data_IF_976573465078
#
_entry.id   IF_976573465078
#
_cell.length_a   1.000
_cell.length_b   1.000
_cell.length_c   1.000
_cell.angle_alpha   90.00
_cell.angle_beta   90.00
_cell.angle_gamma   90.00
#
_symmetry.space_group_name_H-M   'P 1'
#
loop_
_entity.id
_entity.type
_entity.pdbx_description
1 polymer ?
#
# COMPACT_ATOMS: atom_id res chain seq x y z
N UNK A 1 -6.57 -10.88 -2.13
CA UNK A 1 -6.07 -10.80 -0.84
C UNK A 1 -5.41 -11.92 -0.15
N UNK A 2 -4.53 -12.64 0.12
CA UNK A 2 -4.02 -13.82 0.86
C UNK A 2 -4.92 -13.61 2.12
N UNK A 3 -5.52 -14.78 2.41
CA UNK A 3 -6.20 -15.19 3.41
C UNK A 3 -4.98 -14.92 4.61
N UNK A 4 -5.15 -14.10 5.89
CA UNK A 4 -4.57 -13.80 7.16
C UNK A 4 -4.34 -15.37 7.82
N UNK A 5 -3.26 -16.19 8.00
CA UNK A 5 -3.14 -17.57 8.79
C UNK A 5 -3.59 -17.35 9.68
N UNK A 6 -4.64 -18.10 10.30
CA UNK A 6 -5.85 -18.63 11.03
C UNK A 6 -4.83 -18.62 12.56
N UNK A 7 -4.77 -17.92 14.07
CA UNK A 7 -4.69 -18.76 14.66
C UNK A 7 -5.83 -18.16 15.98
N UNK A 8 -6.56 -19.89 16.22
CA UNK A 8 -7.17 -19.99 17.36
C UNK A 8 -7.37 -19.85 18.67
N UNK A 9 -7.28 -19.37 19.55
CA UNK A 9 -7.46 -19.65 21.18
C UNK A 9 -8.31 -20.11 21.26
N UNK A 10 -8.19 -21.42 22.19
CA UNK A 10 -9.60 -22.08 22.95
C UNK A 10 -8.98 -22.20 24.81
N UNK A 11 -10.03 -21.72 25.10
CA UNK A 11 -9.89 -22.21 26.77
C UNK A 11 -10.64 -23.15 27.21
N UNK A 12 -10.38 -24.09 27.90
CA UNK A 12 -11.03 -25.07 28.43
C UNK A 12 -10.41 -25.93 29.64
N UNK A 13 -11.36 -25.31 31.01
CA UNK A 13 -10.97 -25.64 32.11
C UNK A 13 -9.64 -24.98 32.64
N UNK A 14 -8.60 -25.67 33.05
CA UNK A 14 -7.19 -25.43 33.21
C UNK A 14 -6.22 -24.85 32.03
N UNK A 15 -6.91 -25.60 31.50
CA UNK A 15 -5.39 -25.42 30.18
C UNK A 15 -6.28 -24.67 28.87
N UNK A 16 -5.44 -24.03 28.31
CA UNK A 16 -5.26 -23.12 27.60
C UNK A 16 -4.62 -23.71 25.68
N UNK A 17 -5.30 -24.25 25.07
CA UNK A 17 -4.77 -24.29 23.80
C UNK A 17 -4.72 -23.37 22.11
N UNK A 18 -3.83 -23.43 21.77
CA UNK A 18 -3.73 -22.59 20.34
C UNK A 18 -3.76 -23.61 19.24
N UNK A 19 -4.56 -23.30 17.77
CA UNK A 19 -4.91 -24.23 17.08
C UNK A 19 -3.61 -23.08 15.81
N UNK A 20 -2.91 -23.57 15.41
CA UNK A 20 -1.97 -22.72 14.49
C UNK A 20 -1.92 -23.51 12.98
N UNK A 21 -2.28 -22.86 12.00
CA UNK A 21 -2.14 -23.03 10.92
C UNK A 21 -0.84 -23.71 10.45
N UNK A 22 -0.84 -24.61 9.78
CA UNK A 22 0.36 -25.21 9.96
C UNK A 22 1.84 -24.54 9.42
N UNK A 23 1.39 -23.60 8.38
CA UNK A 23 2.94 -22.15 8.15
C UNK A 23 3.13 -21.76 9.63
N UNK A 24 1.94 -21.35 10.52
CA UNK A 24 2.68 -20.85 11.33
C UNK A 24 3.00 -21.83 12.39
N UNK A 25 3.27 -23.15 12.35
CA UNK A 25 3.44 -24.16 13.02
C UNK A 25 4.96 -24.72 12.91
N UNK A 26 5.56 -23.72 11.67
CA UNK A 26 6.70 -24.24 10.78
C UNK A 26 7.90 -23.86 11.78
N UNK A 27 8.46 -24.87 12.88
CA UNK A 27 9.56 -24.55 13.63
C UNK A 27 8.80 -24.28 15.46
N UNK A 28 8.06 -24.58 15.50
CA UNK A 28 7.49 -24.36 16.66
C UNK A 28 7.63 -25.99 16.90
N UNK A 29 8.82 -26.37 18.37
CA UNK A 29 8.64 -27.61 18.95
C UNK A 29 8.62 -27.88 20.42
N UNK A 30 7.69 -28.74 20.84
CA UNK A 30 7.58 -29.02 21.88
C UNK A 30 8.72 -29.25 22.92
N UNK A 31 9.61 -29.22 22.61
CA UNK A 31 11.26 -28.86 23.14
C UNK A 31 11.64 -27.32 23.50
N UNK A 32 11.17 -26.25 23.18
CA UNK A 32 11.04 -25.14 22.82
C UNK A 32 10.47 -24.39 23.40
N UNK A 33 9.56 -24.20 25.01
CA UNK A 33 8.60 -23.58 25.42
C UNK A 33 8.33 -22.31 24.92
N UNK A 34 6.89 -21.82 24.58
CA UNK A 34 6.69 -20.11 24.11
C UNK A 34 6.19 -19.50 25.61
N UNK A 35 6.88 -18.29 25.91
CA UNK A 35 6.34 -17.44 26.47
C UNK A 35 4.99 -16.66 26.05
N UNK A 36 3.92 -16.40 26.94
CA UNK A 36 2.59 -15.70 26.60
C UNK A 36 2.37 -14.80 27.01
N UNK A 37 2.76 -13.29 26.15
CA UNK A 37 2.65 -12.22 26.79
C UNK A 37 1.29 -11.66 26.65
N UNK A 38 0.23 -11.23 27.66
CA UNK A 38 -1.13 -10.84 27.69
C UNK A 38 -1.17 -9.16 27.40
N UNK A 39 -2.26 -8.55 26.34
CA UNK A 39 -1.94 -6.34 26.32
C UNK A 39 -3.48 -6.62 26.59
N UNK A 40 -3.99 -6.98 27.83
CA UNK A 40 -5.53 -7.44 28.30
C UNK A 40 -6.02 -8.40 27.30
N UNK A 41 -7.65 -7.89 27.30
CA UNK A 41 -8.63 -9.10 26.50
C UNK A 41 -8.29 -9.09 24.77
N UNK A 42 -8.02 -8.20 24.27
CA UNK A 42 -7.55 -8.31 22.91
C UNK A 42 -6.23 -8.41 22.11
N UNK A 43 -5.23 -8.89 22.85
CA UNK A 43 -4.09 -8.79 22.20
C UNK A 43 -2.83 -9.94 22.91
N UNK A 44 -2.63 -10.44 22.08
CA UNK A 44 -1.60 -11.95 22.99
C UNK A 44 -0.27 -12.06 21.86
N UNK A 45 1.06 -11.52 22.65
CA UNK A 45 2.02 -11.96 21.52
C UNK A 45 2.70 -13.21 22.15
N UNK A 46 3.48 -14.27 21.47
CA UNK A 46 3.88 -15.44 21.64
C UNK A 46 5.29 -15.36 20.96
N UNK A 47 6.15 -15.52 21.99
CA UNK A 47 7.59 -15.21 21.77
C UNK A 47 8.59 -16.77 22.39
N UNK A 48 9.64 -17.55 21.86
CA UNK A 48 10.26 -17.91 22.17
C UNK A 48 11.41 -17.31 22.85
N UNK A 49 11.63 -16.98 24.62
CA UNK A 49 12.31 -16.07 24.55
C UNK A 49 13.70 -16.80 24.87
N UNK A 50 15.14 -16.02 24.12
CA UNK A 50 15.87 -16.11 23.55
C UNK A 50 16.70 -15.88 25.34
N UNK A 51 17.48 -16.76 25.46
CA UNK A 51 18.56 -16.52 26.96
C UNK A 51 18.80 -15.49 26.88
N UNK A 52 18.72 -14.92 27.61
CA UNK A 52 19.46 -13.25 27.78
C UNK A 52 17.95 -12.34 27.30
N UNK A 53 16.99 -12.53 27.14
CA UNK A 53 15.70 -11.58 26.70
C UNK A 53 15.09 -10.32 27.74
N UNK A 54 15.01 -9.22 27.30
CA UNK A 54 15.07 -8.09 28.16
C UNK A 54 13.58 -7.79 27.71
N UNK A 55 13.07 -7.81 26.98
CA UNK A 55 11.73 -6.94 26.51
C UNK A 55 11.43 -7.36 24.78
N UNK A 56 10.09 -7.00 24.32
CA UNK A 56 10.01 -6.67 23.07
C UNK A 56 9.13 -5.43 22.56
N UNK A 57 9.07 -4.92 21.15
CA UNK A 57 7.95 -4.24 21.14
C UNK A 57 7.63 -4.72 19.80
N UNK A 58 6.01 -4.71 19.58
CA UNK A 58 5.59 -5.18 18.71
C UNK A 58 4.29 -4.24 17.94
N UNK A 59 4.33 -4.05 16.76
CA UNK A 59 2.91 -3.35 16.12
C UNK A 59 2.48 -3.15 14.30
N UNK A 60 2.26 -2.51 14.14
CA UNK A 60 1.91 -2.47 12.34
C UNK A 60 2.76 -0.91 12.05
N UNK A 61 3.22 -1.46 11.11
CA UNK A 61 4.02 -0.26 10.14
C UNK A 61 3.21 0.86 9.80
N UNK A 62 1.92 0.84 9.22
CA UNK A 62 0.99 1.77 9.54
C UNK A 62 0.40 2.49 10.48
N UNK A 63 1.43 2.26 12.07
CA UNK A 63 0.67 2.61 13.13
C UNK A 63 2.18 3.65 13.71
N UNK A 64 3.10 2.42 13.66
CA UNK A 64 4.82 2.99 13.49
C UNK A 64 5.79 2.74 12.59
N UNK A 65 6.33 3.72 11.76
CA UNK A 65 7.41 3.40 10.87
C UNK A 65 8.55 2.56 11.43
N UNK A 66 9.25 2.15 10.39
CA UNK A 66 10.45 1.98 10.31
C UNK A 66 11.11 2.35 11.00
N UNK A 67 10.96 3.97 9.94
CA UNK A 67 12.13 5.26 11.30
C UNK A 67 12.06 4.98 12.79
N UNK A 68 10.50 5.06 13.04
CA UNK A 68 10.11 5.17 14.59
C UNK A 68 10.80 3.78 15.33
N UNK A 69 10.53 2.51 14.44
CA UNK A 69 11.60 1.38 15.14
C UNK A 69 12.71 1.63 15.24
N UNK A 70 13.12 2.06 14.20
CA UNK A 70 14.81 2.00 14.57
C UNK A 70 15.38 3.63 15.45
N UNK A 71 14.70 4.21 15.43
CA UNK A 71 14.67 5.04 16.81
C UNK A 71 14.58 4.86 17.54
N UNK A 72 13.76 3.94 18.16
CA UNK A 72 13.67 3.20 19.45
C UNK A 72 14.96 2.37 19.80
N UNK A 73 15.25 1.46 18.81
CA UNK A 73 16.81 1.49 19.04
C UNK A 73 17.78 1.61 19.39
N UNK A 74 17.77 2.84 18.20
CA UNK A 74 19.22 3.74 18.32
C UNK A 74 19.59 4.75 19.68
N UNK A 75 17.84 4.87 20.15
CA UNK A 75 18.28 6.01 21.33
C UNK A 75 18.07 5.04 22.81
N UNK A 76 17.39 4.03 22.67
CA UNK A 76 17.76 3.20 23.75
C UNK A 76 19.29 2.33 23.61
N UNK A 77 19.84 2.53 22.65
CA UNK A 77 21.11 1.63 22.46
C UNK A 77 20.67 0.21 22.82
N UNK A 78 19.99 -0.34 22.15
CA UNK A 78 19.27 -1.73 22.38
C UNK A 78 20.21 -2.78 21.62
N UNK A 79 20.32 -3.77 21.85
CA UNK A 79 20.72 -5.58 20.97
C UNK A 79 19.62 -5.97 20.62
N UNK A 80 19.51 -6.36 20.13
CA UNK A 80 17.89 -7.34 19.42
C UNK A 80 18.09 -7.53 18.40
N UNK A 81 17.08 -8.36 17.64
CA UNK A 81 16.59 -8.92 16.74
C UNK A 81 14.83 -8.06 16.22
N UNK A 82 15.29 -7.61 15.01
CA UNK A 82 14.20 -6.70 14.52
C UNK A 82 13.29 -8.13 13.09
N UNK A 83 12.52 -8.77 13.66
CA UNK A 83 11.58 -8.89 12.29
C UNK A 83 10.47 -8.23 12.31
N UNK A 84 10.35 -8.21 10.36
CA UNK A 84 9.46 -7.34 9.53
C UNK A 84 8.84 -8.34 8.72
N UNK A 85 7.26 -8.51 8.86
CA UNK A 85 6.85 -9.56 8.13
C UNK A 85 5.66 -8.57 6.57
N UNK A 86 5.63 -8.02 5.79
CA UNK A 86 4.67 -7.72 4.97
C UNK A 86 4.61 -8.83 3.70
N UNK A 87 2.92 -8.82 3.23
CA UNK A 87 2.87 -10.08 2.36
C UNK A 87 3.30 -11.41 3.18
N UNK A 88 4.20 -12.14 2.26
CA UNK A 88 4.78 -13.28 2.34
C UNK A 88 6.13 -13.07 2.20
N UNK A 89 6.80 -11.77 2.72
CA UNK A 89 8.07 -11.28 2.61
C UNK A 89 8.32 -11.10 3.95
N UNK A 90 9.16 -12.11 4.92
CA UNK A 90 9.86 -11.63 5.87
C UNK A 90 11.75 -10.92 6.02
N UNK A 91 11.81 -10.42 6.79
CA UNK A 91 13.08 -9.38 6.47
C UNK A 91 13.78 -9.24 8.23
N UNK A 92 14.15 -9.72 8.30
CA UNK A 92 15.51 -9.22 9.70
C UNK A 92 16.25 -8.94 9.86
N UNK A 93 16.47 -8.10 10.70
CA UNK A 93 17.68 -7.18 11.11
C UNK A 93 18.12 -6.93 12.71
N UNK A 94 19.56 -7.49 12.88
CA UNK A 94 19.72 -8.25 13.99
C UNK A 94 20.59 -6.23 14.60
N UNK A 95 20.65 -6.28 15.42
CA UNK A 95 21.37 -5.11 16.58
C UNK A 95 22.27 -5.54 17.63
N UNK A 96 22.90 -4.74 17.54
CA UNK A 96 24.36 -4.79 18.69
C UNK A 96 24.63 -3.55 19.18
N UNK A 97 24.19 -3.07 20.43
CA UNK A 97 24.52 -1.48 20.94
C UNK A 97 23.88 -0.48 20.00
N UNK A 98 22.46 -0.52 19.43
CA UNK A 98 21.74 0.15 18.27
C UNK A 98 22.35 -0.34 17.14
N UNK A 99 23.60 -0.59 16.74
CA UNK A 99 24.25 -0.99 15.58
C UNK A 99 23.53 -2.15 14.60
N UNK A 100 23.53 -1.77 13.59
CA UNK A 100 23.06 -3.01 12.51
C UNK A 100 24.11 -3.85 12.65
N UNK A 101 24.45 -4.99 12.89
CA UNK A 101 25.48 -6.20 12.38
C UNK A 101 24.88 -6.77 11.44
N UNK A 102 24.03 -7.40 11.53
CA UNK A 102 23.41 -8.50 10.29
C UNK A 102 21.74 -8.21 9.60
N UNK A 103 21.56 -8.44 8.37
CA UNK A 103 20.39 -8.38 8.06
C UNK A 103 20.45 -9.44 7.23
N UNK A 104 18.82 -10.46 7.34
CA UNK A 104 17.97 -11.07 6.35
C UNK A 104 16.74 -11.02 5.63
N UNK A 105 17.20 -11.39 4.46
CA UNK A 105 15.14 -11.30 3.89
C UNK A 105 14.91 -12.53 2.71
N UNK A 106 13.49 -13.08 3.21
CA UNK A 106 13.33 -14.20 2.22
C UNK A 106 13.25 -14.00 0.95
N UNK A 107 13.08 -12.15 0.73
CA UNK A 107 13.06 -12.26 -0.83
C UNK A 107 14.00 -12.45 -1.89
N UNK A 108 13.53 -13.44 -2.83
CA UNK A 108 14.64 -13.97 -3.52
C UNK A 108 15.73 -13.11 -4.35
N UNK A 109 15.20 -11.75 -5.25
CA UNK A 109 16.41 -10.95 -5.48
C UNK A 109 17.05 -10.17 -4.35
N UNK A 110 16.85 -10.20 -3.00
CA UNK A 110 17.49 -9.90 -2.41
C UNK A 110 18.58 -11.21 -1.22
N UNK A 111 18.58 -12.43 -1.86
CA UNK A 111 19.15 -13.27 -1.29
C UNK A 111 20.53 -13.46 -1.93
N UNK A 112 21.68 -13.54 -0.97
CA UNK A 112 22.76 -13.44 -1.35
C UNK A 112 23.38 -14.40 -2.89
N UNK A 113 23.01 -15.22 -3.14
CA UNK A 113 22.97 -15.86 -4.01
C UNK A 113 22.73 -15.13 -5.53
N UNK A 114 21.57 -14.48 -5.43
CA UNK A 114 20.77 -13.62 -5.91
C UNK A 114 21.44 -12.81 -6.98
N UNK A 115 22.17 -12.11 -5.99
CA UNK A 115 23.42 -11.19 -6.03
C UNK A 115 24.51 -11.22 -6.31
N UNK A 116 25.28 -12.32 -6.07
CA UNK A 116 26.27 -12.71 -6.32
C UNK A 116 26.06 -12.87 -7.76
N UNK A 117 25.20 -13.38 -8.16
CA UNK A 117 24.66 -13.77 -9.90
C UNK A 117 24.66 -11.97 -10.77
N UNK A 118 24.02 -11.43 -10.01
CA UNK A 118 23.54 -9.85 -10.64
C UNK A 118 25.20 -9.33 -10.53
N UNK A 119 26.03 -9.27 -10.30
CA UNK A 119 27.39 -8.69 -9.52
C UNK A 119 28.13 -9.59 -10.71
N UNK A 120 27.90 -10.39 -11.28
CA UNK A 120 28.76 -11.28 -12.27
C UNK A 120 30.09 -12.20 -11.88
N UNK A 121 29.63 -12.41 -10.16
CA UNK A 121 30.62 -13.15 -9.57
C UNK A 121 30.17 -14.54 -9.87
N UNK A 122 29.32 -14.79 -10.15
CA UNK A 122 28.86 -16.68 -10.05
C UNK A 122 27.56 -16.51 -11.25
N UNK A 123 27.80 -17.66 -12.39
CA UNK A 123 26.97 -17.70 -12.88
C UNK A 123 25.54 -18.62 -12.48
N UNK A 124 24.20 -18.19 -12.94
CA UNK A 124 23.34 -19.57 -12.46
C UNK A 124 23.67 -20.83 -12.24
N UNK A 125 23.93 -21.15 -13.40
CA UNK A 125 24.26 -22.66 -13.45
C UNK A 125 25.14 -23.00 -12.00
N UNK A 126 26.05 -22.23 -11.65
CA UNK A 126 27.33 -22.57 -10.31
C UNK A 126 26.44 -22.44 -9.25
N UNK A 127 25.70 -21.16 -9.17
CA UNK A 127 24.48 -20.67 -8.25
C UNK A 127 23.77 -21.96 -7.71
N UNK A 128 22.87 -22.66 -9.04
CA UNK A 128 22.12 -23.79 -8.63
C UNK A 128 22.90 -25.34 -8.01
N UNK A 129 24.27 -25.36 -8.70
CA UNK A 129 24.82 -26.53 -8.93
C UNK A 129 25.66 -26.51 -6.91
N UNK A 130 25.73 -25.05 -6.53
CA UNK A 130 26.41 -24.56 -5.23
C UNK A 130 25.16 -24.87 -4.40
N UNK A 131 24.18 -24.53 -4.17
CA UNK A 131 22.84 -24.97 -3.42
C UNK A 131 22.47 -26.67 -3.04
N UNK A 132 22.47 -26.84 -4.48
CA UNK A 132 21.92 -28.52 -3.93
C UNK A 132 23.29 -29.30 -2.92
N UNK A 133 24.06 -28.13 -2.23
CA UNK A 133 25.43 -29.10 -1.66
C UNK A 133 25.55 -28.19 -0.13
N UNK A 134 24.52 -27.14 -0.27
CA UNK A 134 24.08 -26.76 0.99
C UNK A 134 23.34 -27.33 2.16
N UNK A 135 23.68 -27.86 3.37
CA UNK A 135 23.41 -28.36 4.38
C UNK A 135 23.30 -27.71 5.43
N UNK A 136 22.50 -27.86 6.76
CA UNK A 136 21.88 -27.20 7.85
C UNK A 136 23.80 -26.95 8.60
N UNK A 137 24.46 -27.84 8.38
CA UNK A 137 26.07 -27.08 8.76
C UNK A 137 26.58 -26.73 8.09
N UNK A 138 26.23 -26.49 6.51
CA UNK A 138 27.28 -25.14 5.35
C UNK A 138 26.76 -24.69 4.71
N UNK A 139 26.93 -23.28 4.64
CA UNK A 139 25.56 -22.75 4.27
C UNK A 139 26.66 -22.25 3.28
N UNK A 140 25.65 -22.12 1.95
CA UNK A 140 26.04 -21.33 0.68
C UNK A 140 27.43 -20.37 0.52
N UNK A 141 27.65 -19.94 1.33
CA UNK A 141 28.76 -18.60 1.35
C UNK A 141 29.95 -19.67 1.54
N UNK A 142 30.25 -20.53 2.23
CA UNK A 142 30.94 -21.34 2.78
C UNK A 142 31.08 -22.90 1.56
N UNK A 143 30.08 -23.18 0.65
CA UNK A 143 30.18 -24.07 -0.35
C UNK A 143 30.93 -23.13 -1.71
N UNK A 144 30.54 -21.80 -1.56
CA UNK A 144 30.78 -21.02 -3.08
C UNK A 144 32.94 -20.92 -2.59
N UNK A 145 33.05 -20.95 -1.76
CA UNK A 145 34.47 -20.14 -1.28
C UNK A 145 35.11 -21.37 -1.62
N UNK A 146 34.84 -22.34 -0.41
CA UNK A 146 35.71 -23.35 -0.92
C UNK A 146 35.45 -24.38 -1.80
N UNK A 147 34.32 -24.03 -2.95
CA UNK A 147 35.05 -24.04 -4.51
C UNK A 147 36.01 -23.70 -5.15
N UNK A 148 36.58 -22.32 -5.05
CA UNK A 148 36.83 -21.65 -5.65
C UNK A 148 36.36 -20.53 -6.09
N UNK A 149 34.68 -20.34 -6.18
CA UNK A 149 33.85 -19.83 -7.07
C UNK A 149 33.88 -18.65 -6.90
N UNK A 150 33.99 -18.07 -5.81
CA UNK A 150 33.73 -16.70 -5.29
C UNK A 150 35.05 -16.26 -3.86
N UNK A 151 35.84 -15.57 -4.23
CA UNK A 151 36.92 -15.20 -3.23
C UNK A 151 36.31 -14.68 -1.92
N UNK A 152 36.93 -15.13 -0.46
CA UNK A 152 36.40 -14.30 0.82
C UNK A 152 36.15 -12.95 0.88
N UNK A 153 37.08 -12.11 0.10
CA UNK A 153 36.77 -10.74 0.18
C UNK A 153 35.93 -9.91 -1.18
N UNK A 154 35.58 -10.78 -2.31
CA UNK A 154 34.04 -11.00 -2.76
C UNK A 154 32.80 -11.04 -2.78
N UNK A 155 32.98 -12.30 -1.51
CA UNK A 155 31.54 -12.90 -0.43
C UNK A 155 31.31 -11.54 0.64
N UNK A 156 32.73 -11.74 1.37
CA UNK A 156 32.48 -10.23 2.20
C UNK A 156 31.78 -8.58 1.67
N UNK A 157 32.20 -8.47 0.81
CA UNK A 157 31.51 -7.11 0.01
C UNK A 157 30.39 -7.67 -0.32
N UNK A 158 29.99 -8.58 -1.14
CA UNK A 158 28.14 -9.22 -1.48
C UNK A 158 27.51 -8.93 0.04
N UNK A 159 28.19 -9.67 1.12
CA UNK A 159 27.42 -9.45 2.22
C UNK A 159 26.80 -7.94 2.78
N UNK A 160 28.00 -7.46 2.70
CA UNK A 160 27.93 -5.96 3.31
C UNK A 160 26.63 -5.30 2.39
N UNK A 161 26.91 -5.45 1.10
CA UNK A 161 25.94 -5.22 0.26
C UNK A 161 24.61 -5.42 0.48
N UNK A 162 24.32 -6.90 0.32
CA UNK A 162 22.75 -7.64 0.97
C UNK A 162 22.47 -7.11 2.45
N UNK A 163 23.37 -7.06 3.26
CA UNK A 163 22.76 -6.63 4.84
C UNK A 163 22.36 -4.93 4.51
N UNK A 164 22.88 -4.53 3.82
CA UNK A 164 22.67 -2.76 3.28
C UNK A 164 21.49 -2.66 2.70
N UNK A 165 21.55 -3.46 1.71
CA UNK A 165 20.12 -3.06 1.03
C UNK A 165 18.82 -3.75 1.49
N UNK A 166 18.86 -4.79 2.13
CA UNK A 166 17.62 -5.42 3.20
C UNK A 166 17.36 -4.13 3.95
N UNK A 167 18.39 -3.45 4.81
CA UNK A 167 17.97 -2.58 6.02
C UNK A 167 17.36 -1.73 5.56
N UNK A 168 17.98 -1.09 4.04
CA UNK A 168 17.44 0.64 3.01
C UNK A 168 15.92 -0.34 2.37
N UNK A 169 15.66 -1.41 2.37
CA UNK A 169 14.46 -1.90 2.03
C UNK A 169 13.15 -1.79 2.63
N UNK A 170 13.49 -1.71 3.80
CA UNK A 170 12.68 -1.57 5.31
C UNK A 170 11.74 -0.65 5.12
N UNK A 171 12.81 0.60 4.79
CA UNK A 171 11.97 2.52 4.55
C UNK A 171 11.34 2.73 3.45
N UNK A 172 11.03 1.27 2.59
CA UNK A 172 10.52 1.57 1.50
C UNK A 172 8.55 1.01 2.06
N UNK A 173 8.27 0.32 3.28
CA UNK A 173 7.29 -0.38 3.56
C UNK A 173 6.57 0.85 3.85
N UNK A 174 5.20 0.40 3.77
CA UNK A 174 4.33 1.56 4.42
C UNK A 174 3.24 0.86 5.35
N UNK A 175 3.47 -0.33 5.09
CA UNK A 175 2.02 -1.66 5.69
C UNK A 175 3.22 -2.79 5.68
N UNK A 176 2.48 -3.52 7.04
CA UNK A 176 3.62 -4.91 7.40
C UNK A 176 2.97 -4.86 8.86
N UNK A 177 3.41 -6.06 9.64
CA UNK A 177 3.76 -6.25 11.14
C UNK A 177 5.59 -6.38 11.61
N UNK A 178 5.69 -5.75 12.74
CA UNK A 178 7.09 -6.10 13.35
C UNK A 178 7.03 -6.02 14.69
N UNK A 179 7.85 -7.15 14.82
CA UNK A 179 8.70 -7.95 16.52
C UNK A 179 9.98 -7.41 16.84
N UNK A 180 10.03 -6.41 17.46
CA UNK A 180 11.46 -6.28 17.89
C UNK A 180 11.63 -7.29 19.09
N UNK A 181 12.86 -7.98 19.43
CA UNK A 181 12.97 -8.99 20.50
C UNK A 181 13.82 -8.42 21.08
N UNK A 182 14.52 -7.88 22.73
CA UNK A 182 15.65 -7.13 23.24
C UNK A 182 16.09 -8.86 23.57
N UNK A 183 17.51 -8.34 23.12
CA UNK A 183 18.24 -9.60 24.09
C UNK A 183 19.34 -9.37 23.68
N UNK A 184 20.49 -11.06 23.77
CA UNK A 184 21.81 -10.42 22.92
C UNK A 184 21.58 -10.88 21.51
N UNK A 185 22.61 -9.78 20.81
CA UNK A 185 22.18 -10.40 19.40
C UNK A 185 23.01 -11.90 18.78
N UNK A 186 22.29 -12.11 18.05
CA UNK A 186 23.13 -13.37 17.58
C UNK A 186 24.69 -13.42 17.13
N UNK A 187 25.50 -14.26 17.80
CA UNK A 187 26.72 -14.45 17.62
C UNK A 187 27.29 -14.61 16.14
N UNK A 188 26.54 -15.27 15.79
CA UNK A 188 26.84 -15.74 13.97
C UNK A 188 26.54 -14.78 12.98
N UNK A 189 27.22 -14.29 11.95
CA UNK A 189 27.13 -13.85 10.95
C UNK A 189 27.19 -12.56 10.73
N UNK A 190 28.00 -11.90 11.97
CA UNK A 190 28.27 -10.36 12.17
C UNK A 190 29.01 -9.52 10.75
N UNK A 191 28.49 -9.02 10.75
CA UNK A 191 29.18 -8.36 9.30
C UNK A 191 29.27 -6.68 9.81
N UNK A 192 30.91 -5.76 9.71
CA UNK A 192 30.93 -4.57 9.65
C UNK A 192 30.17 -3.74 8.28
N UNK A 193 29.34 -2.99 8.37
CA UNK A 193 28.73 -2.24 7.41
C UNK A 193 29.42 -0.88 7.44
N UNK A 194 29.95 -0.21 6.26
CA UNK A 194 31.22 0.57 5.86
C UNK A 194 30.39 1.95 6.67
N UNK A 195 29.06 2.46 7.05
CA UNK A 195 27.91 3.50 7.48
C UNK A 195 27.71 3.00 8.59
N UNK A 196 27.34 4.23 9.91
CA UNK A 196 26.51 3.96 11.02
C UNK A 196 25.10 3.64 10.68
N UNK A 197 24.66 3.31 12.04
CA UNK A 197 23.28 2.73 11.51
C UNK A 197 22.39 4.09 11.74
N UNK A 198 23.03 5.02 12.12
CA UNK A 198 21.84 6.52 11.82
C UNK A 198 22.03 6.66 10.28
N UNK A 199 22.74 6.58 9.65
CA UNK A 199 23.53 7.05 8.33
C UNK A 199 22.28 6.17 7.14
N UNK A 200 22.52 4.62 7.37
CA UNK A 200 21.70 4.03 6.97
C UNK A 200 19.96 4.83 7.13
N UNK A 201 19.88 5.14 8.10
CA UNK A 201 18.40 5.45 8.25
C UNK A 201 18.36 6.82 7.79
N UNK A 202 18.86 7.86 7.71
CA UNK A 202 18.83 8.74 6.60
C UNK A 202 18.52 8.76 5.19
N UNK A 203 19.14 7.69 4.80
CA UNK A 203 19.30 6.76 3.72
C UNK A 203 18.26 6.73 3.18
N UNK A 204 17.82 5.67 4.59
CA UNK A 204 16.45 4.84 4.04
C UNK A 204 15.04 5.56 3.98
N UNK A 205 15.32 6.93 4.68
CA UNK A 205 14.22 8.11 4.60
C UNK A 205 14.21 8.70 3.39
N UNK A 206 15.35 8.77 2.92
CA UNK A 206 15.49 9.82 1.62
C UNK A 206 14.82 8.84 0.50
N UNK A 207 15.23 7.98 0.45
CA UNK A 207 15.30 6.44 -0.29
C UNK A 207 13.36 6.53 -0.66
N UNK A 208 12.68 6.55 0.37
CA UNK A 208 11.27 5.89 0.75
C UNK A 208 10.82 7.64 0.31
N UNK A 209 10.88 9.12 0.44
CA UNK A 209 10.83 9.84 0.04
C UNK A 209 10.80 10.06 -1.14
N UNK A 210 12.11 9.53 -2.00
CA UNK A 210 12.18 9.38 -3.47
C UNK A 210 11.69 8.75 -4.19
N UNK A 211 11.09 6.98 -3.51
CA UNK A 211 10.07 6.26 -3.86
C UNK A 211 8.77 6.71 -3.96
N UNK A 212 7.95 7.71 -3.36
CA UNK A 212 6.90 7.98 -3.04
C UNK A 212 6.43 9.39 -4.18
N UNK A 213 7.85 10.02 -4.48
CA UNK A 213 7.94 11.45 -5.28
C UNK A 213 7.80 10.25 -7.32
N UNK A 214 8.41 9.14 -7.03
CA UNK A 214 8.58 8.57 -8.19
C UNK A 214 6.88 7.73 -8.53
N UNK A 215 6.20 7.56 -7.50
CA UNK A 215 5.56 6.95 -7.73
C UNK A 215 4.33 7.46 -8.06
N UNK A 216 3.88 9.02 -7.47
CA UNK A 216 3.13 9.93 -7.71
C UNK A 216 3.61 10.08 -9.06
N UNK A 217 4.71 10.38 -9.80
CA UNK A 217 5.29 11.18 -11.07
C UNK A 217 4.65 9.73 -12.18
N UNK A 218 5.11 8.31 -11.91
CA UNK A 218 4.79 7.16 -12.44
C UNK A 218 4.14 5.99 -11.94
N UNK A 219 2.83 6.65 -12.26
CA UNK A 219 1.55 5.05 -11.71
C UNK A 219 1.47 4.09 -12.51
N UNK A 220 1.63 2.94 -11.47
CA UNK A 220 2.39 1.67 -11.87
C UNK A 220 1.27 1.08 -13.40
N UNK A 221 -0.08 1.80 -13.44
CA UNK A 221 -1.18 1.66 -14.71
C UNK A 221 -0.33 2.15 -16.05
N UNK A 222 0.36 2.98 -15.77
CA UNK A 222 1.29 4.26 -17.01
C UNK A 222 2.07 3.21 -18.12
N UNK A 223 2.34 3.03 -19.22
CA UNK A 223 2.77 2.41 -20.07
C UNK A 223 3.91 2.78 -20.75
N UNK A 224 5.30 1.88 -20.41
CA UNK A 224 6.08 2.15 -20.90
C UNK A 224 6.20 1.70 -22.54
N UNK A 225 7.21 2.18 -23.16
CA UNK A 225 7.46 2.08 -24.14
C UNK A 225 9.04 2.31 -24.85
N UNK A 226 9.69 1.69 -25.91
CA UNK A 226 10.79 2.23 -26.14
C UNK A 226 11.02 3.26 -26.94
N UNK A 227 11.38 4.20 -25.90
CA UNK A 227 12.68 5.35 -26.68
C UNK A 227 13.43 6.08 -27.74
N UNK A 228 13.41 7.30 -28.40
CA UNK A 228 14.17 6.93 -29.66
C UNK A 228 15.72 6.27 -28.96
N UNK A 229 16.37 6.56 -28.46
CA UNK A 229 17.50 6.00 -28.24
C UNK A 229 17.46 4.57 -28.15
N UNK A 230 16.53 3.74 -28.19
CA UNK A 230 15.88 2.43 -28.21
C UNK A 230 16.74 1.69 -27.18
N UNK A 231 17.30 0.53 -27.02
CA UNK A 231 17.30 -0.33 -25.82
C UNK A 231 18.85 -0.30 -25.35
N UNK A 232 19.00 -0.46 -23.69
CA UNK A 232 19.82 0.22 -22.87
C UNK A 232 21.16 -1.15 -23.41
N UNK A 233 22.07 -0.84 -23.42
CA UNK A 233 23.34 -2.09 -23.73
C UNK A 233 22.98 -3.15 -22.10
N UNK A 234 22.77 -4.68 -23.36
CA UNK A 234 23.13 -5.67 -22.07
C UNK A 234 21.31 -5.56 -21.15
N UNK A 235 20.22 -4.72 -21.63
CA UNK A 235 19.16 -4.86 -21.67
C UNK A 235 17.94 -5.03 -22.51
N UNK A 236 18.55 -5.42 -23.63
CA UNK A 236 17.32 -5.94 -25.39
C UNK A 236 16.69 -6.69 -25.38
N UNK A 237 17.16 -7.84 -24.31
CA UNK A 237 15.71 -8.67 -23.67
C UNK A 237 14.62 -8.16 -23.02
N UNK A 238 15.13 -6.80 -22.10
CA UNK A 238 13.58 -6.12 -21.26
C UNK A 238 13.20 -5.81 -22.47
N UNK A 239 13.50 -5.07 -22.79
CA UNK A 239 13.21 -3.94 -24.12
C UNK A 239 12.37 -4.67 -24.91
N UNK A 240 12.28 -5.79 -25.61
CA UNK A 240 11.95 -7.14 -26.85
C UNK A 240 10.84 -7.14 -26.16
N UNK A 241 10.32 -6.91 -24.25
CA UNK A 241 8.63 -6.97 -23.77
C UNK A 241 7.97 -5.97 -23.56
N UNK A 242 8.29 -4.95 -24.25
CA UNK A 242 7.70 -3.54 -24.10
C UNK A 242 7.12 -3.51 -24.91
N UNK A 243 6.56 -4.08 -25.93
CA UNK A 243 6.11 -3.95 -27.76
C UNK A 243 4.57 -3.96 -27.86
N UNK A 244 3.86 -4.38 -26.70
CA UNK A 244 2.48 -4.32 -26.42
C UNK A 244 1.83 -3.34 -25.27
N UNK A 245 2.22 -2.58 -25.19
CA UNK A 245 1.63 -1.67 -24.38
C UNK A 245 2.01 -2.15 -23.02
N UNK A 246 2.88 -2.74 -21.98
CA UNK A 246 2.64 -2.84 -21.34
C UNK A 246 3.01 -1.70 -20.21
N UNK A 247 2.58 -2.32 -19.20
CA UNK A 247 2.61 -1.52 -17.61
C UNK A 247 3.36 -1.49 -17.34
N UNK A 248 3.61 -0.43 -16.06
CA UNK A 248 5.07 0.00 -15.42
C UNK A 248 5.23 -0.94 -14.30
N UNK A 249 3.58 -1.88 -13.95
CA UNK A 249 3.12 -2.60 -12.69
C UNK A 249 4.00 -3.90 -13.25
N UNK A 250 3.69 -4.68 -14.61
CA UNK A 250 3.94 -5.78 -15.25
C UNK A 250 5.89 -5.81 -15.78
N UNK A 251 6.37 -4.41 -15.79
CA UNK A 251 7.53 -4.22 -16.41
C UNK A 251 8.28 -4.38 -14.40
N UNK A 252 7.86 -3.64 -13.38
CA UNK A 252 8.17 -4.25 -12.07
C UNK A 252 8.61 -5.59 -11.89
N UNK A 253 7.02 -6.41 -11.98
CA UNK A 253 7.33 -7.24 -12.06
C UNK A 253 8.68 -8.56 -12.70
N UNK A 254 8.62 -7.99 -14.20
CA UNK A 254 9.47 -8.96 -14.90
C UNK A 254 11.08 -8.45 -14.25
N UNK A 255 11.47 -7.08 -13.55
CA UNK A 255 12.83 -7.08 -13.83
C UNK A 255 13.17 -7.51 -11.88
N UNK A 256 12.45 -8.30 -11.26
CA UNK A 256 12.83 -9.01 -10.00
C UNK A 256 13.88 -8.27 -9.43
N UNK A 257 13.47 -6.65 -8.76
CA UNK A 257 13.90 -5.76 -8.41
C UNK A 257 13.27 -5.40 -7.12
N UNK A 258 13.64 -4.19 -6.15
CA UNK A 258 13.50 -3.82 -5.36
C UNK A 258 12.76 -2.41 -5.68
N UNK A 259 11.67 -1.53 -5.60
CA UNK A 259 10.92 -0.92 -5.60
C UNK A 259 11.71 0.04 -5.85
N UNK A 260 12.38 0.86 -5.02
CA UNK A 260 13.53 2.12 -5.23
C UNK A 260 14.46 1.72 -6.42
N UNK A 261 15.07 0.54 -6.49
CA UNK A 261 15.88 0.47 -7.31
C UNK A 261 14.97 0.15 -8.78
N UNK A 262 13.67 -0.46 -8.94
CA UNK A 262 12.71 -0.26 -10.32
C UNK A 262 12.81 1.41 -10.65
N UNK A 263 12.47 2.60 -9.87
CA UNK A 263 12.07 3.58 -10.41
C UNK A 263 12.94 4.42 -10.91
N UNK A 264 14.26 3.90 -9.51
CA UNK A 264 15.18 4.79 -10.04
C UNK A 264 16.13 4.65 -11.42
N UNK A 265 16.08 3.16 -11.83
CA UNK A 265 16.27 2.79 -12.84
C UNK A 265 15.43 3.12 -14.00
N UNK A 266 13.90 3.28 -14.00
CA UNK A 266 13.27 3.90 -14.65
C UNK A 266 13.33 5.03 -15.02
N UNK A 267 13.51 5.94 -14.20
CA UNK A 267 14.12 7.62 -14.24
C UNK A 267 15.20 7.61 -15.02
N UNK A 268 16.24 6.72 -14.75
CA UNK A 268 17.30 6.99 -15.72
C UNK A 268 17.11 6.94 -16.84
N UNK A 269 15.92 5.74 -17.57
CA UNK A 269 15.53 4.96 -18.90
C UNK A 269 14.92 6.26 -19.13
N UNK A 270 13.99 7.07 -19.05
CA UNK A 270 13.04 8.01 -18.68
C UNK A 270 14.23 9.46 -19.62
N UNK A 271 14.73 9.45 -18.46
CA UNK A 271 15.75 10.65 -18.71
C UNK A 271 16.76 11.02 -20.18
N UNK A 272 16.89 9.06 -20.25
CA UNK A 272 18.12 9.08 -21.00
C UNK A 272 17.72 8.50 -22.34
N UNK A 273 16.68 8.53 -22.48
CA UNK A 273 15.47 8.67 -23.70
C UNK A 273 15.22 7.37 -24.20
N UNK A 274 15.68 6.19 -23.38
CA UNK A 274 15.65 4.77 -23.44
C UNK A 274 14.15 4.45 -23.69
N UNK A 275 13.57 5.03 -22.26
CA UNK A 275 12.10 4.85 -22.20
C UNK A 275 10.88 6.17 -22.44
N UNK A 276 10.07 6.21 -23.15
CA UNK A 276 8.52 6.75 -22.88
C UNK A 276 7.64 5.84 -21.87
N UNK A 277 7.24 7.15 -21.45
CA UNK A 277 6.12 6.33 -20.33
C UNK A 277 4.97 7.30 -20.89
N UNK A 278 3.83 6.69 -20.99
CA UNK A 278 2.49 7.49 -21.73
C UNK A 278 1.34 6.89 -20.25
N UNK A 279 0.31 7.72 -20.04
CA UNK A 279 -1.48 7.11 -20.15
C UNK A 279 -1.74 5.87 -20.61
N UNK A 280 -2.24 5.35 -19.65
CA UNK A 280 -2.69 4.00 -20.69
C UNK A 280 -3.85 3.73 -21.04
N UNK A 281 -4.60 5.49 -20.76
CA UNK A 281 -5.63 5.71 -21.87
C UNK A 281 -6.12 7.17 -21.89
N UNK A 282 -6.48 8.21 -22.44
CA UNK A 282 -6.86 9.32 -21.56
C UNK A 282 -7.79 8.95 -20.56
N UNK A 283 -7.84 9.81 -19.44
CA UNK A 283 -8.65 9.64 -18.34
C UNK A 283 -10.12 10.42 -19.08
N UNK A 284 -11.16 9.26 -18.33
CA UNK A 284 -12.29 9.82 -18.69
C UNK A 284 -12.75 11.54 -18.96
N UNK A 285 -13.35 11.96 -19.45
CA UNK A 285 -13.88 13.06 -19.37
C UNK A 285 -13.48 13.98 -18.46
N UNK A 286 -13.04 14.68 -17.99
CA UNK A 286 -12.94 15.46 -16.44
C UNK A 286 -14.69 15.83 -15.83
N UNK A 287 -14.89 15.14 -15.07
CA UNK A 287 -16.32 15.64 -13.98
C UNK A 287 -15.72 16.81 -13.89
N UNK A 288 -16.83 17.97 -13.74
CA UNK A 288 -16.22 19.16 -12.98
C UNK A 288 -16.05 18.60 -11.17
N UNK A 289 -14.18 19.65 -11.18
CA UNK A 289 -14.66 19.65 -9.82
C UNK A 289 -15.04 21.13 -9.27
N UNK A 290 -15.74 20.75 -7.84
CA UNK A 290 -16.28 22.23 -7.25
C UNK A 290 -15.22 22.70 -6.50
N UNK A 291 -13.58 22.05 -6.52
CA UNK A 291 -12.96 23.15 -6.46
C UNK A 291 -12.28 24.58 -7.15
N UNK A 292 -12.58 25.33 -6.28
CA UNK A 292 -12.73 26.62 -7.05
C UNK A 292 -14.39 27.83 -7.28
N UNK A 293 -15.11 27.39 -7.10
CA UNK A 293 -16.42 27.64 -7.05
C UNK A 293 -16.87 28.29 -5.89
N UNK A 294 -17.08 29.21 -5.46
CA UNK A 294 -17.72 29.58 -4.17
C UNK A 294 -18.85 29.26 -3.49
N UNK A 295 -18.75 28.05 -3.83
CA UNK A 295 -20.05 27.12 -2.80
C UNK A 295 -20.92 27.54 -1.54
N UNK A 296 -19.53 27.47 -0.78
CA UNK A 296 -19.91 27.91 0.69
C UNK A 296 -20.45 30.00 0.59
N UNK A 297 -21.02 30.02 -0.72
CA UNK A 297 -21.75 31.54 -0.60
C UNK A 297 -23.39 30.92 -1.04
N UNK A 298 -23.47 29.69 -1.43
CA UNK A 298 -24.79 29.29 -1.78
C UNK A 298 -25.50 28.99 -0.75
N UNK A 299 -27.16 28.92 -0.86
CA UNK A 299 -27.64 28.50 -0.38
C UNK A 299 -27.92 26.98 -0.09
N UNK A 300 -28.37 26.53 1.21
CA UNK A 300 -28.23 25.21 1.29
C UNK A 300 -28.85 24.53 0.08
N UNK A 301 -30.51 24.91 -0.35
CA UNK A 301 -31.23 24.59 -1.10
C UNK A 301 -30.38 24.69 -2.29
N UNK A 302 -29.68 25.31 -2.97
CA UNK A 302 -28.71 25.66 -4.53
C UNK A 302 -27.40 24.52 -4.32
N UNK A 303 -26.79 24.74 -2.98
CA UNK A 303 -25.88 23.29 -3.13
C UNK A 303 -26.35 21.93 -3.35
N UNK A 304 -27.81 21.61 -3.20
CA UNK A 304 -28.53 20.34 -3.39
C UNK A 304 -28.61 20.15 -5.05
N UNK A 305 -28.88 21.72 -5.40
CA UNK A 305 -29.66 21.09 -6.66
C UNK A 305 -27.79 21.76 -7.95
N UNK A 306 -27.06 22.34 -6.86
CA UNK A 306 -25.40 22.24 -7.80
C UNK A 306 -25.00 20.81 -8.15
N UNK A 307 -25.36 19.75 -6.53
CA UNK A 307 -25.07 18.51 -6.55
C UNK A 307 -26.39 17.31 -7.74
N UNK A 308 -27.17 17.46 -7.86
CA UNK A 308 -28.24 17.16 -8.61
C UNK A 308 -28.02 17.86 -10.05
N UNK A 309 -27.64 18.80 -10.76
CA UNK A 309 -26.52 19.42 -11.91
C UNK A 309 -25.32 18.26 -12.20
N UNK A 310 -24.35 18.33 -11.29
CA UNK A 310 -23.27 17.70 -11.77
C UNK A 310 -23.52 16.16 -11.28
N UNK A 311 -24.36 16.17 -10.61
CA UNK A 311 -24.54 14.11 -11.07
C UNK A 311 -25.43 14.11 -12.35
N UNK A 312 -26.52 14.89 -13.17
CA UNK A 312 -26.59 14.70 -14.00
C UNK A 312 -25.53 15.31 -15.48
N UNK A 313 -24.85 16.12 -15.20
CA UNK A 313 -24.30 15.95 -16.10
C UNK A 313 -23.12 15.22 -16.30
N UNK A 314 -22.45 14.52 -15.21
CA UNK A 314 -21.91 12.75 -15.15
C UNK A 314 -22.33 12.19 -16.03
N UNK A 315 -23.91 11.86 -15.80
CA UNK A 315 -24.09 10.81 -16.73
C UNK A 315 -24.30 11.55 -18.22
N UNK A 316 -24.76 12.42 -18.32
CA UNK A 316 -24.41 13.15 -19.80
C UNK A 316 -23.39 12.40 -20.55
N UNK A 317 -22.39 13.17 -19.93
CA UNK A 317 -20.80 13.03 -20.63
C UNK A 317 -20.06 12.26 -20.70
N UNK A 318 -20.53 10.55 -19.70
CA UNK A 318 -20.62 9.46 -19.56
C UNK A 318 -21.51 8.53 -21.03
N UNK A 319 -22.00 9.15 -21.61
CA UNK A 319 -23.25 8.75 -22.91
C UNK A 319 -24.41 7.52 -21.85
N UNK A 320 -24.58 7.76 -20.57
CA UNK A 320 -25.64 7.17 -19.84
C UNK A 320 -27.03 7.80 -20.02
N UNK A 321 -27.92 7.08 -19.68
CA UNK A 321 -29.40 7.64 -20.01
C UNK A 321 -29.80 8.62 -18.63
N UNK A 322 -29.74 9.73 -19.09
CA UNK A 322 -30.40 11.14 -17.68
C UNK A 322 -31.46 11.11 -17.17
N UNK A 323 -32.47 10.26 -18.17
CA UNK A 323 -33.38 10.08 -17.25
C UNK A 323 -34.16 9.03 -16.07
N UNK A 324 -33.09 8.52 -16.22
CA UNK A 324 -32.36 7.82 -15.02
C UNK A 324 -32.87 8.52 -13.29
N UNK A 325 -32.68 9.83 -13.44
CA UNK A 325 -32.79 10.74 -12.64
C UNK A 325 -34.26 11.40 -12.32
N UNK A 326 -35.17 11.03 -13.36
CA UNK A 326 -37.19 11.18 -13.21
C UNK A 326 -37.85 10.08 -12.72
N UNK A 327 -37.19 9.09 -12.42
CA UNK A 327 -37.95 8.00 -11.79
C UNK A 327 -37.92 8.11 -10.39
N UNK A 328 -37.08 8.65 -10.00
CA UNK A 328 -37.54 9.28 -8.49
C UNK A 328 -38.58 10.48 -8.24
N UNK A 329 -38.97 11.27 -9.55
CA UNK A 329 -39.66 11.74 -9.73
C UNK A 329 -41.55 11.69 -9.96
N UNK A 330 -41.43 10.55 -10.79
CA UNK A 330 -42.58 9.68 -11.57
C UNK A 330 -43.03 8.67 -10.49
N UNK A 331 -42.06 8.33 -9.49
CA UNK A 331 -42.88 7.20 -8.49
C UNK A 331 -41.58 7.47 -7.19
N UNK A 332 -42.18 8.25 -6.32
CA UNK A 332 -41.80 9.23 -4.98
C UNK A 332 -41.94 7.83 -4.11
N UNK A 333 -40.58 7.80 -3.21
CA UNK A 333 -40.96 6.91 -1.95
C UNK A 333 -42.43 6.85 -1.42
N UNK A 334 -42.65 6.55 -0.78
CA UNK A 334 -43.94 6.60 0.24
C UNK A 334 -43.55 7.78 1.50
N UNK A 335 -44.88 8.46 1.93
CA UNK A 335 -44.53 9.84 2.59
C UNK A 335 -44.20 11.07 1.93
N UNK A 336 -43.47 10.76 0.79
CA UNK A 336 -42.80 12.08 -0.33
C UNK A 336 -43.52 12.37 -1.74
N UNK A 337 -44.88 11.77 -1.62
CA UNK A 337 -45.48 11.99 -2.95
C UNK A 337 -46.09 13.57 -3.13
N UNK A 338 -46.43 13.54 -2.37
CA UNK A 338 -47.27 14.80 -1.73
C UNK A 338 -45.93 16.39 -2.05
N UNK A 339 -44.73 15.81 -1.30
CA UNK A 339 -43.55 16.96 -1.33
C UNK A 339 -42.94 16.71 -3.11
N UNK A 340 -43.41 15.96 -3.74
CA UNK A 340 -43.12 15.87 -4.97
C UNK A 340 -44.51 16.24 -5.98
N UNK A 341 -45.17 16.58 -5.69
CA UNK A 341 -46.36 16.71 -6.51
C UNK A 341 -46.15 18.28 -7.39
N UNK A 342 -46.16 17.66 -9.31
CA UNK A 342 -45.73 18.98 -10.22
C UNK A 342 -44.41 19.38 -10.15
N UNK A 343 -43.52 18.43 -8.95
CA UNK A 343 -41.78 19.27 -9.16
C UNK A 343 -41.34 18.28 -10.59
N UNK A 344 -40.56 19.45 -11.35
CA UNK A 344 -39.88 18.84 -12.71
C UNK A 344 -38.39 19.00 -12.56
N UNK A 345 -38.13 18.08 -13.11
CA UNK A 345 -36.29 18.16 -13.57
C UNK A 345 -36.01 19.07 -14.75
N UNK A 346 -34.81 19.57 -14.86
CA UNK A 346 -34.67 20.89 -16.01
C UNK A 346 -33.71 20.10 -17.01
N UNK A 347 -33.39 20.67 -18.05
CA UNK A 347 -32.29 19.97 -18.72
C UNK A 347 -31.18 19.91 -18.17
N UNK A 348 -30.60 20.86 -16.93
CA UNK A 348 -29.10 20.83 -16.55
C UNK A 348 -29.25 20.08 -15.16
N UNK A 349 -30.20 19.42 -14.89
CA UNK A 349 -30.69 18.12 -13.81
C UNK A 349 -31.15 18.88 -12.80
N UNK A 350 -31.50 19.89 -12.27
CA UNK A 350 -31.91 20.78 -11.21
C UNK A 350 -33.88 20.79 -10.92
N UNK A 351 -33.77 20.83 -10.02
CA UNK A 351 -35.67 20.62 -9.30
C UNK A 351 -35.85 21.63 -8.74
N UNK A 352 -37.26 21.89 -9.50
CA UNK A 352 -38.21 23.45 -8.68
C UNK A 352 -38.44 23.20 -7.06
N UNK A 353 -36.98 24.20 -6.36
CA UNK A 353 -37.25 24.23 -5.14
C UNK A 353 -38.25 24.83 -4.65
N UNK A 354 -38.82 25.70 -5.18
CA UNK A 354 -40.08 27.28 -4.92
C UNK A 354 -41.51 25.54 -5.24
N UNK A 355 -41.57 24.97 -5.99
CA UNK A 355 -42.53 24.01 -5.72
C UNK A 355 -42.18 23.27 -4.78
N UNK A 356 -41.59 22.68 -4.45
CA UNK A 356 -41.03 22.11 -3.33
C UNK A 356 -41.76 22.26 -2.47
N UNK A 357 -41.10 23.68 -1.81
CA UNK A 357 -41.33 24.14 -0.97
C UNK A 357 -42.99 24.43 -0.57
N UNK A 358 -43.26 24.85 -1.59
CA UNK A 358 -45.06 24.97 -1.98
C UNK A 358 -45.57 23.97 -1.25
N UNK A 359 -45.34 22.96 -1.91
CA UNK A 359 -45.49 21.67 -1.27
C UNK A 359 -45.62 21.40 -0.19
N UNK A 360 -44.43 21.75 1.11
CA UNK A 360 -44.14 21.49 2.01
C UNK A 360 -44.53 22.89 3.12
N UNK A 361 -45.22 23.39 2.85
CA UNK A 361 -45.74 24.69 3.26
C UNK A 361 -46.42 24.49 4.35
N UNK A 362 -46.32 23.35 5.22
CA UNK A 362 -47.60 23.13 6.37
C UNK A 362 -47.41 23.49 7.85
N UNK A 363 -46.54 24.18 7.85
CA UNK A 363 -46.15 24.44 9.39
C UNK A 363 -45.41 25.97 9.01
N UNK A 364 -44.50 26.37 10.02
CA UNK A 364 -44.38 27.69 10.26
C UNK A 364 -42.92 27.42 9.40
N UNK A 365 -42.15 28.66 9.17
CA UNK A 365 -40.92 28.81 7.94
C UNK A 365 -40.09 28.14 8.20
N UNK A 366 -39.62 27.53 9.14
CA UNK A 366 -38.33 26.74 9.63
C UNK A 366 -38.40 25.55 9.70
N UNK A 367 -39.95 25.05 9.54
CA UNK A 367 -40.03 23.73 9.92
C UNK A 367 -40.45 23.61 8.20
N UNK A 368 -41.10 24.04 7.14
CA UNK A 368 -41.13 23.88 5.73
C UNK A 368 -39.82 23.83 5.16
N UNK A 369 -38.59 25.27 5.57
CA UNK A 369 -37.36 24.84 5.20
C UNK A 369 -36.91 23.20 5.28
N UNK A 370 -37.00 23.36 6.98
CA UNK A 370 -36.31 21.85 7.10
C UNK A 370 -37.03 20.47 6.56
N UNK A 371 -37.91 20.32 6.29
CA UNK A 371 -38.85 19.17 5.17
C UNK A 371 -37.88 19.74 3.81
N UNK A 372 -38.24 21.00 3.19
CA UNK A 372 -37.31 21.48 1.63
C UNK A 372 -35.97 20.70 1.75
N UNK A 373 -35.31 20.40 2.60
CA UNK A 373 -33.80 20.42 2.85
C UNK A 373 -33.87 18.92 2.97
N UNK A 374 -34.92 18.14 3.65
CA UNK A 374 -35.18 16.87 3.79
C UNK A 374 -35.20 16.24 2.45
N UNK A 375 -36.04 16.60 1.89
CA UNK A 375 -36.67 16.42 -0.15
C UNK A 375 -35.48 16.05 -0.70
N UNK A 376 -34.77 17.47 -0.36
CA UNK A 376 -33.55 17.54 -1.50
C UNK A 376 -32.36 16.88 -1.40
N UNK A 377 -32.43 15.89 -0.05
CA UNK A 377 -31.35 15.27 0.18
C UNK A 377 -31.87 14.06 -0.47
N UNK A 378 -33.07 13.45 -0.22
CA UNK A 378 -33.69 12.34 -0.83
C UNK A 378 -33.44 12.29 -1.93
N UNK A 379 -34.16 13.00 -3.09
CA UNK A 379 -33.72 12.54 -4.45
C UNK A 379 -31.77 12.67 -5.06
N UNK A 380 -31.08 13.22 -4.02
CA UNK A 380 -29.84 13.56 -4.24
C UNK A 380 -29.33 11.94 -3.97
N UNK A 381 -29.91 11.78 -3.03
CA UNK A 381 -29.23 10.20 -2.68
C UNK A 381 -29.85 9.26 -3.24
N UNK A 382 -31.23 9.44 -4.55
CA UNK A 382 -31.17 8.81 -5.09
C UNK A 382 -30.16 8.62 -6.44
N UNK A 383 -30.40 9.71 -6.54
CA UNK A 383 -29.39 10.61 -8.00
C UNK A 383 -27.70 9.76 -7.61
N UNK A 384 -27.39 9.86 -6.54
CA UNK A 384 -25.92 9.34 -6.34
C UNK A 384 -25.99 7.73 -6.37
N UNK A 385 -27.10 6.93 -5.96
CA UNK A 385 -27.51 5.67 -5.89
C UNK A 385 -27.18 5.43 -7.59
N UNK A 386 -28.31 6.13 -8.27
CA UNK A 386 -28.46 5.95 -9.58
C UNK A 386 -27.09 5.67 -10.30
N UNK A 387 -26.29 7.06 -10.01
CA UNK A 387 -25.14 7.33 -10.64
C UNK A 387 -24.05 6.18 -10.66
N UNK A 388 -24.10 5.65 -9.25
CA UNK A 388 -23.27 4.81 -8.93
C UNK A 388 -23.16 3.23 -9.63
N UNK A 389 -24.65 3.47 -9.88
CA UNK A 389 -24.89 1.72 -10.42
C UNK A 389 -24.48 1.44 -11.95
N UNK A 390 -23.96 2.86 -12.89
CA UNK A 390 -24.03 3.29 -13.87
C UNK A 390 -22.49 3.81 -14.58
N UNK A 391 -22.19 4.75 -13.21
CA UNK A 391 -20.70 5.37 -13.80
C UNK A 391 -19.38 4.74 -13.07
N UNK A 392 -18.24 5.08 -13.36
CA UNK A 392 -16.86 4.16 -13.34
C UNK A 392 -17.20 4.61 -11.77
N UNK A 393 -16.53 3.35 -11.11
CA UNK A 393 -16.35 4.41 -9.37
C UNK A 393 -15.51 5.12 -9.37
N UNK A 394 -14.34 5.50 -9.69
CA UNK A 394 -14.16 6.57 -9.78
C UNK A 394 -14.53 8.17 -9.87
N UNK A 395 -15.75 8.16 -10.80
CA UNK A 395 -16.63 9.31 -10.57
C UNK A 395 -17.49 9.44 -9.50
N UNK A 396 -17.67 8.32 -9.39
CA UNK A 396 -19.08 8.00 -8.27
C UNK A 396 -18.73 8.05 -7.03
N UNK A 397 -16.90 7.91 -6.46
CA UNK A 397 -16.71 8.59 -5.44
C UNK A 397 -16.34 9.84 -5.28
N UNK A 398 -15.80 10.22 -6.18
CA UNK A 398 -15.86 11.70 -6.42
C UNK A 398 -17.08 12.40 -6.16
N UNK A 399 -18.03 12.54 -6.54
CA UNK A 399 -19.30 12.83 -6.99
C UNK A 399 -20.25 12.47 -5.39
N UNK A 400 -19.78 11.46 -4.65
CA UNK A 400 -19.65 10.97 -3.22
C UNK A 400 -19.27 11.98 -2.42
N UNK A 401 -18.21 12.45 -2.09
CA UNK A 401 -16.96 12.84 -2.10
C UNK A 401 -17.38 15.03 -1.80
N UNK A 402 -18.08 14.98 -2.80
CA UNK A 402 -18.92 16.84 -3.17
C UNK A 402 -20.04 16.57 -2.45
N UNK A 403 -20.76 15.50 -1.98
CA UNK A 403 -22.01 15.85 -1.55
C UNK A 403 -21.33 15.93 -0.13
N UNK A 404 -20.40 15.00 0.83
CA UNK A 404 -19.90 15.28 1.85
C UNK A 404 -19.78 16.37 1.96
N UNK A 405 -18.80 16.98 1.44
CA UNK A 405 -17.98 18.13 1.47
C UNK A 405 -19.71 19.63 1.20
N UNK A 406 -20.71 19.33 0.44
CA UNK A 406 -21.36 20.25 0.51
C UNK A 406 -22.51 19.87 1.28
N UNK A 407 -22.68 19.02 2.28
CA UNK A 407 -23.36 18.60 3.48
C UNK A 407 -22.14 19.10 4.86
N UNK A 408 -20.67 19.26 4.60
CA UNK A 408 -20.32 19.33 5.83
C UNK A 408 -20.66 21.06 6.55
N UNK A 409 -21.13 22.08 5.72
CA UNK A 409 -21.47 23.40 5.84
C UNK A 409 -22.86 23.36 6.01
N UNK A 410 -23.68 22.69 6.45
CA UNK A 410 -24.80 22.82 6.74
C UNK A 410 -25.51 22.20 8.31
N UNK A 411 -24.44 22.15 9.09
CA UNK A 411 -24.27 21.68 10.83
C UNK A 411 -24.05 23.17 11.03
#
# INVERSE_FOLDING_TARGET
>A
MAQKPKATPRVGGEATSLDLEKSLAAGLSSSRPLSAWFHGPEGMVLLQEPLGFAGFLAGTLGTLSVEEVFAHVLTGIRSGLLAVQHGAVRRTVSFRDGQVVFATSTERWERLGAVLVRLGLVTQAQLTQALSRVMPSRRIGQVLTSEGLVSEAHLYSAMTYVVREVVLSLFELTEGSFLFVEGPAPMADVVKLPERTRDLVLTGIKRSEELSRWRRRYPEDMRAETGPKGPRPGEERLFRLLGTGTTLGELRTVRESGHHAFFAWLEECVQGGHLTVRPATPPAPPVPAVEGMAWELLSAEERYNLLLSLIHRALRDAGEDVDLLRGFLDAPPSGLEDAYAGVVLSAEGRVDVARLRANLSGGGEAVARALTLEALDAIVSYALFSARNVLPSEVAERLSNTYRTLQGGLA
#
